data_IF_744630357380
#
_entry.id   IF_744630357380
#
_cell.length_a   1.000
_cell.length_b   1.000
_cell.length_c   1.000
_cell.angle_alpha   90.00
_cell.angle_beta   90.00
_cell.angle_gamma   90.00
#
_symmetry.space_group_name_H-M   'P 1'
#
loop_
_entity.id
_entity.type
_entity.pdbx_description
1 polymer ?
#
# COMPACT_ATOMS: atom_id res chain seq x y z
N UNK A 1 -15.15 -31.62 3.85
CA UNK A 1 -14.42 -30.92 2.30
C UNK A 1 -13.71 -29.86 2.86
N UNK A 2 -14.91 -28.52 3.84
CA UNK A 2 -14.28 -27.00 3.97
C UNK A 2 -12.49 -27.27 4.64
N UNK A 3 -12.62 -28.04 5.85
CA UNK A 3 -11.40 -27.74 6.08
C UNK A 3 -9.79 -28.04 5.41
N UNK A 4 -9.64 -28.90 4.28
CA UNK A 4 -8.80 -28.97 3.73
C UNK A 4 -8.47 -27.56 2.60
N UNK A 5 -9.30 -27.10 2.06
CA UNK A 5 -9.17 -25.87 1.64
C UNK A 5 -8.52 -24.78 2.53
N UNK A 6 -9.17 -24.41 3.53
CA UNK A 6 -8.84 -23.60 4.60
C UNK A 6 -7.60 -23.57 4.87
N UNK A 7 -6.99 -25.07 5.42
CA UNK A 7 -5.83 -25.35 5.66
C UNK A 7 -4.79 -25.06 4.91
N UNK A 8 -4.99 -25.37 3.39
CA UNK A 8 -4.15 -25.24 2.35
C UNK A 8 -3.97 -24.01 1.82
N UNK A 9 -4.74 -22.77 2.34
CA UNK A 9 -4.89 -21.64 2.17
C UNK A 9 -3.58 -20.83 3.56
N UNK A 10 -4.28 -21.04 4.27
CA UNK A 10 -3.79 -20.53 5.49
C UNK A 10 -1.78 -21.28 5.13
N UNK A 11 -1.63 -22.18 4.24
CA UNK A 11 0.00 -23.09 4.38
C UNK A 11 0.48 -22.25 3.28
N UNK A 12 -0.06 -22.28 2.04
CA UNK A 12 0.61 -20.94 1.04
C UNK A 12 0.18 -19.52 1.60
N UNK A 13 -0.22 -19.58 2.79
CA UNK A 13 -0.30 -17.93 3.64
C UNK A 13 1.38 -17.92 4.29
N UNK A 14 1.46 -19.05 4.89
CA UNK A 14 2.28 -19.40 5.27
C UNK A 14 3.78 -19.16 4.80
N UNK A 15 3.93 -19.42 3.61
CA UNK A 15 5.34 -19.43 2.58
C UNK A 15 5.23 -18.58 1.78
N UNK A 16 4.44 -17.46 1.67
CA UNK A 16 4.10 -16.53 0.84
C UNK A 16 5.01 -15.16 1.75
N UNK A 17 6.15 -14.91 1.13
CA UNK A 17 6.98 -13.97 2.33
C UNK A 17 6.04 -13.01 1.89
N UNK A 18 5.66 -11.57 3.10
CA UNK A 18 5.41 -10.49 2.60
C UNK A 18 5.72 -9.59 2.28
N UNK A 19 5.66 -8.39 1.61
CA UNK A 19 6.47 -7.29 1.06
C UNK A 19 6.12 -6.15 2.09
N UNK A 20 7.09 -5.98 2.82
CA UNK A 20 7.09 -4.78 3.50
C UNK A 20 7.45 -3.10 2.91
N UNK A 21 7.40 -2.39 2.91
CA UNK A 21 8.23 -1.10 2.87
C UNK A 21 7.06 0.37 2.52
N UNK A 22 7.22 0.35 1.15
CA UNK A 22 6.05 1.78 1.12
C UNK A 22 5.73 1.84 -0.42
N UNK A 23 4.61 1.94 -0.89
CA UNK A 23 3.54 1.73 -1.81
C UNK A 23 3.57 3.57 -2.31
N UNK A 24 3.71 3.38 -3.77
CA UNK A 24 2.89 4.82 -4.12
C UNK A 24 2.13 4.64 -4.94
N UNK A 25 0.20 5.46 -4.71
CA UNK A 25 -0.36 5.42 -5.57
C UNK A 25 -0.51 6.59 -6.62
N UNK A 26 -0.49 6.50 -8.39
CA UNK A 26 -0.25 7.61 -8.52
C UNK A 26 -1.51 7.63 -9.47
N UNK A 27 -2.17 9.10 -9.64
CA UNK A 27 -3.11 9.13 -10.82
C UNK A 27 -2.72 9.51 -11.94
N UNK A 28 -3.00 8.44 -12.95
CA UNK A 28 -2.18 9.07 -14.23
C UNK A 28 -2.68 10.17 -15.46
N UNK A 29 -3.54 10.56 -14.52
CA UNK A 29 -4.20 11.55 -15.78
C UNK A 29 -3.64 13.44 -15.04
N UNK A 30 -3.88 13.52 -13.69
CA UNK A 30 -3.25 14.29 -12.84
C UNK A 30 -1.99 14.68 -12.57
N UNK A 31 -1.18 13.55 -12.36
CA UNK A 31 -0.01 13.04 -11.55
C UNK A 31 0.05 13.35 -10.06
N UNK A 32 -0.91 13.48 -9.23
CA UNK A 32 -0.80 13.32 -8.00
C UNK A 32 -0.40 12.02 -7.24
N UNK A 33 0.22 12.33 -6.38
CA UNK A 33 0.66 10.84 -5.80
C UNK A 33 0.25 10.87 -4.03
N UNK A 34 -0.23 9.72 -3.76
CA UNK A 34 -1.03 9.22 -2.58
C UNK A 34 0.17 8.53 -2.01
N UNK A 35 1.37 8.24 -0.96
CA UNK A 35 2.16 7.28 -0.30
C UNK A 35 1.40 6.81 0.89
N UNK A 36 2.07 5.53 0.61
CA UNK A 36 1.60 5.04 2.58
C UNK A 36 2.73 3.77 3.05
N UNK A 37 3.25 3.99 4.09
CA UNK A 37 4.21 2.76 4.58
C UNK A 37 2.89 1.67 5.00
N UNK A 38 3.51 0.03 4.83
CA UNK A 38 3.03 -1.11 5.12
C UNK A 38 4.04 -2.30 5.30
N UNK A 39 3.64 -3.08 6.55
CA UNK A 39 4.83 -4.13 6.74
C UNK A 39 4.03 -5.40 6.19
N UNK A 40 3.13 -5.08 4.88
CA UNK A 40 2.56 -6.26 3.81
C UNK A 40 1.77 -4.99 2.76
N UNK A 41 2.56 -4.74 1.25
CA UNK A 41 2.35 -4.29 0.68
C UNK A 41 0.77 -4.80 -0.40
N UNK A 42 0.89 -6.15 -0.27
CA UNK A 42 0.01 -6.34 -1.18
C UNK A 42 -1.72 -6.43 -0.34
N UNK A 43 -1.67 -6.26 0.70
CA UNK A 43 -2.50 -6.17 2.03
C UNK A 43 -3.08 -5.10 1.77
N UNK A 44 -1.82 -4.37 1.45
CA UNK A 44 -2.29 -2.70 1.66
C UNK A 44 -3.37 -2.52 -0.10
N UNK A 45 -2.66 -3.01 -0.78
CA UNK A 45 -3.52 -2.39 -1.90
C UNK A 45 -4.85 -2.88 -2.06
N UNK A 46 -4.73 -4.37 -1.88
CA UNK A 46 -6.20 -4.70 -1.89
C UNK A 46 -6.85 -4.05 -0.74
N UNK A 47 -6.62 -3.73 0.35
CA UNK A 47 -7.51 -2.82 1.34
C UNK A 47 -7.68 -1.68 0.74
N UNK A 48 -6.95 -0.87 -0.53
CA UNK A 48 -7.26 0.56 -0.94
C UNK A 48 -8.03 0.28 -1.90
N UNK A 49 -7.99 -0.25 -2.42
CA UNK A 49 -8.82 -1.04 -3.95
C UNK A 49 -10.41 -1.04 -2.94
N UNK A 50 -10.63 -1.97 -1.78
CA UNK A 50 -11.78 -2.17 -1.65
C UNK A 50 -12.30 -1.01 -1.15
N UNK A 51 -11.40 -0.38 -0.43
CA UNK A 51 -12.47 0.96 0.40
C UNK A 51 -12.51 1.84 -0.76
N UNK A 52 -11.51 2.32 -1.65
CA UNK A 52 -11.53 3.44 -2.57
C UNK A 52 -12.99 2.69 -3.39
N UNK A 53 -13.25 1.32 -3.74
CA UNK A 53 -14.28 0.99 -4.97
C UNK A 53 -15.87 1.33 -3.95
N UNK A 54 -15.84 1.19 -2.54
CA UNK A 54 -16.64 1.34 -1.62
C UNK A 54 -16.82 2.85 -1.11
N UNK A 55 -16.12 3.90 -1.52
CA UNK A 55 -16.55 5.07 -1.23
C UNK A 55 -16.14 5.61 -0.09
N UNK A 56 -15.13 4.65 0.79
CA UNK A 56 -14.89 4.53 2.17
C UNK A 56 -13.56 4.88 2.42
N UNK A 57 -12.74 5.10 1.32
CA UNK A 57 -11.10 6.00 1.84
C UNK A 57 -11.26 6.70 1.98
N UNK A 58 -10.20 7.24 3.55
CA UNK A 58 -10.04 8.03 4.28
C UNK A 58 -9.80 9.11 3.87
N UNK A 59 -8.93 9.33 2.32
CA UNK A 59 -8.57 10.47 1.80
C UNK A 59 -9.81 10.77 0.79
N UNK A 60 -10.57 12.27 0.91
CA UNK A 60 -11.60 12.38 0.05
C UNK A 60 -11.28 13.13 -0.78
N UNK A 61 -9.80 13.68 -0.98
CA UNK A 61 -9.10 13.70 -2.58
C UNK A 61 -9.10 13.10 -3.44
N UNK A 62 -8.39 11.83 -2.84
CA UNK A 62 -8.03 10.64 -3.72
C UNK A 62 -9.58 10.09 -4.01
N UNK A 63 -10.52 9.62 -3.03
CA UNK A 63 -11.80 9.34 -3.30
C UNK A 63 -12.39 9.94 -4.46
N UNK A 64 -12.61 11.18 -4.47
CA UNK A 64 -13.07 11.90 -5.20
C UNK A 64 -12.50 11.66 -6.60
N UNK A 65 -11.47 11.55 -6.72
CA UNK A 65 -10.70 11.17 -8.18
C UNK A 65 -10.40 9.74 -8.28
N UNK A 66 -10.65 8.97 -7.29
CA UNK A 66 -10.80 7.59 -7.99
C UNK A 66 -12.32 7.40 -8.27
N UNK A 67 -13.38 7.87 -8.14
CA UNK A 67 -14.58 7.79 -8.50
C UNK A 67 -14.47 8.71 -9.80
N UNK A 68 -13.96 9.56 -10.48
CA UNK A 68 -13.96 10.37 -11.76
C UNK A 68 -13.02 9.34 -12.56
N UNK A 69 -11.84 9.11 -12.32
CA UNK A 69 -11.29 8.73 -13.31
C UNK A 69 -10.85 7.16 -13.43
N UNK A 70 -11.31 6.11 -12.33
CA UNK A 70 -11.76 4.73 -12.11
C UNK A 70 -10.72 4.31 -11.82
N UNK A 71 -9.91 2.87 -11.39
CA UNK A 71 -9.41 1.87 -11.12
C UNK A 71 -8.40 2.15 -12.08
N UNK A 72 -8.67 2.40 -13.47
CA UNK A 72 -7.18 1.92 -14.54
C UNK A 72 -6.74 3.46 -14.71
N UNK A 73 -7.13 4.51 -14.23
CA UNK A 73 -6.15 6.11 -13.87
C UNK A 73 -5.60 6.04 -12.59
N UNK A 74 -5.32 4.29 -11.84
CA UNK A 74 -4.68 4.93 -11.03
C UNK A 74 -3.53 3.56 -11.11
N UNK A 75 -1.92 4.11 -10.85
CA UNK A 75 -0.69 3.22 -10.87
C UNK A 75 -0.44 3.10 -9.62
N UNK A 76 0.06 1.22 -8.73
CA UNK A 76 0.23 1.31 -7.55
C UNK A 76 1.51 0.58 -7.83
N UNK A 77 2.44 1.54 -7.36
CA UNK A 77 3.97 1.54 -7.34
C UNK A 77 4.81 0.83 -5.78
N UNK A 78 5.34 -0.03 -5.58
CA UNK A 78 6.35 -0.19 -4.46
C UNK A 78 7.54 0.98 -4.77
N UNK A 79 7.60 1.71 -4.55
CA UNK A 79 8.58 2.31 -4.31
C UNK A 79 10.05 2.57 -3.31
N UNK A 80 10.00 1.95 -1.79
CA UNK A 80 11.00 1.06 -1.16
C UNK A 80 9.93 -0.20 -0.94
N UNK A 81 11.22 -1.12 -1.01
CA UNK A 81 11.07 -2.63 -0.33
C UNK A 81 12.05 -2.91 0.29
N UNK A 82 11.81 -3.08 2.31
CA UNK A 82 12.21 -3.41 3.48
C UNK A 82 12.40 -4.71 3.30
N UNK A 83 13.61 -5.19 3.81
CA UNK A 83 13.75 -6.67 3.47
C UNK A 83 13.44 -7.12 4.85
N UNK A 84 12.91 -8.31 4.95
CA UNK A 84 13.07 -9.09 6.25
C UNK A 84 14.64 -9.15 6.30
N UNK A 85 14.79 -9.04 7.42
CA UNK A 85 16.44 -9.47 8.38
C UNK A 85 15.88 -10.26 9.65
N UNK A 86 16.68 -11.38 9.49
CA UNK A 86 16.35 -12.48 10.53
C UNK A 86 17.23 -12.30 11.92
N UNK A 87 16.84 -10.58 12.25
CA UNK A 87 17.29 -9.61 13.23
C UNK A 87 16.32 -9.74 13.93
N UNK A 88 16.27 -9.85 15.45
CA UNK A 88 14.86 -10.01 16.18
C UNK A 88 14.80 -8.65 16.62
N UNK A 89 16.21 -7.79 17.09
CA UNK A 89 16.12 -6.27 17.66
C UNK A 89 15.12 -4.91 15.95
N UNK A 90 15.60 -5.38 14.87
CA UNK A 90 14.52 -4.74 14.03
C UNK A 90 13.64 -4.07 14.31
N UNK A 91 12.99 -2.59 14.35
CA UNK A 91 11.77 -2.49 14.44
C UNK A 91 11.11 -1.85 13.10
N UNK A 92 10.70 -3.23 12.50
CA UNK A 92 10.60 -2.62 11.03
C UNK A 92 9.27 -1.26 10.97
N UNK A 93 8.17 -0.93 12.13
CA UNK A 93 7.71 -0.30 11.61
C UNK A 93 8.11 0.95 12.00
N UNK A 94 9.59 0.75 12.43
CA UNK A 94 10.31 2.40 12.44
C UNK A 94 11.10 2.65 11.39
N UNK A 95 11.39 1.73 10.84
CA UNK A 95 12.07 1.63 8.91
C UNK A 95 11.18 2.00 8.65
N UNK A 96 9.51 1.47 7.89
CA UNK A 96 8.81 1.65 7.61
C UNK A 96 8.32 3.29 7.14
N UNK A 97 7.92 4.11 8.38
CA UNK A 97 7.73 5.32 8.86
C UNK A 97 9.17 5.87 8.24
N UNK A 98 10.26 5.34 8.78
CA UNK A 98 11.53 6.20 8.28
C UNK A 98 11.30 6.47 6.48
N UNK A 99 11.36 5.48 5.44
CA UNK A 99 11.09 5.17 4.40
C UNK A 99 9.83 5.95 4.05
N UNK A 100 8.70 6.04 4.55
CA UNK A 100 7.61 6.42 4.23
C UNK A 100 7.44 8.13 4.24
N UNK A 101 8.13 9.00 5.20
CA UNK A 101 8.31 10.15 5.38
C UNK A 101 10.18 10.48 4.48
N UNK A 102 10.57 9.42 4.19
CA UNK A 102 11.74 9.86 3.23
C UNK A 102 10.85 10.14 1.87
N UNK A 103 10.20 9.10 1.51
CA UNK A 103 9.37 9.31 0.59
C UNK A 103 8.55 10.46 -0.15
N UNK A 104 7.90 10.70 1.15
CA UNK A 104 6.82 12.17 1.13
C UNK A 104 8.15 13.43 0.86
N UNK A 105 9.29 13.21 1.03
CA UNK A 105 10.13 14.58 1.46
C UNK A 105 10.75 14.76 -0.21
N UNK A 106 10.92 13.65 -0.63
CA UNK A 106 11.53 13.47 -1.68
C UNK A 106 10.88 13.41 -3.09
N UNK A 107 9.49 13.80 -2.65
CA UNK A 107 8.15 13.53 -3.82
C UNK A 107 8.34 14.58 -4.91
N UNK A 108 8.96 14.92 -6.00
CA UNK A 108 8.76 16.02 -7.05
C UNK A 108 7.35 16.05 -7.33
N UNK A 109 6.17 15.39 -6.94
CA UNK A 109 5.05 15.23 -7.37
C UNK A 109 4.27 16.15 -6.35
N UNK A 110 2.68 16.89 -6.59
CA UNK A 110 1.92 16.96 -5.48
C UNK A 110 1.77 15.94 -4.81
N UNK A 111 0.90 15.88 -3.54
CA UNK A 111 0.68 14.66 -2.63
C UNK A 111 -0.72 14.86 -2.44
N UNK A 112 -1.44 14.10 -2.35
CA UNK A 112 -2.97 14.16 -1.75
C UNK A 112 -2.95 14.49 -0.40
N UNK A 113 -3.48 15.27 -0.03
CA UNK A 113 -3.54 15.99 1.56
C UNK A 113 -4.28 15.11 2.38
N UNK A 114 -3.52 14.82 3.50
CA UNK A 114 -3.87 13.91 4.46
C UNK A 114 -4.61 14.84 5.38
N UNK A 115 -5.68 14.52 5.85
CA UNK A 115 -6.63 15.03 6.46
C UNK A 115 -6.32 14.86 7.76
#
# INVERSE_FOLDING_TARGET
MKNALKQQLREKAKNHKTTMGVLSVKNNFNGKQYIQGSLNLEALINKMKFLLNGDSFSNSELQKDWNEYGNEGFSFEFITIIPNQDNPYVNYRKEIIKAEQAALLESDRELYRHE
#
